data_IF_109743812536
#
_entry.id   IF_109743812536
#
_cell.length_a   1.000
_cell.length_b   1.000
_cell.length_c   1.000
_cell.angle_alpha   90.00
_cell.angle_beta   90.00
_cell.angle_gamma   90.00
#
_symmetry.space_group_name_H-M   'P 1'
#
loop_
_entity.id
_entity.type
_entity.pdbx_description
1 polymer ?
#
# COMPACT_ATOMS: atom_id res chain seq x y z
N UNK A 1 -14.14 9.00 -22.19
CA UNK A 1 -13.36 8.22 -20.64
C UNK A 1 -14.22 8.03 -19.62
N UNK A 2 -15.31 9.05 -19.24
CA UNK A 2 -16.36 8.91 -18.77
C UNK A 2 -17.05 6.96 -18.46
N UNK A 3 -17.47 7.02 -19.61
CA UNK A 3 -17.87 5.72 -20.21
C UNK A 3 -16.92 4.53 -19.65
N UNK A 4 -15.35 4.40 -20.22
CA UNK A 4 -14.74 3.50 -19.72
C UNK A 4 -14.52 3.46 -18.27
N UNK A 5 -14.20 4.28 -17.14
CA UNK A 5 -14.30 4.04 -16.15
C UNK A 5 -15.61 3.18 -15.16
N UNK A 6 -16.69 3.72 -15.69
CA UNK A 6 -17.77 2.79 -15.27
C UNK A 6 -18.24 1.52 -16.02
N UNK A 7 -17.92 1.13 -17.38
CA UNK A 7 -17.80 0.06 -17.67
C UNK A 7 -16.44 -1.05 -17.22
N UNK A 8 -15.53 -0.38 -17.11
CA UNK A 8 -13.98 -1.57 -16.03
C UNK A 8 -14.58 -1.49 -14.48
N UNK A 9 -15.41 -1.06 -14.04
CA UNK A 9 -16.09 -1.28 -12.67
C UNK A 9 -14.79 -0.38 -11.58
N UNK A 10 -13.86 0.58 -12.14
CA UNK A 10 -13.19 1.52 -11.25
C UNK A 10 -13.73 2.47 -11.01
N UNK A 11 -14.71 2.69 -9.53
CA UNK A 11 -15.45 3.72 -9.24
C UNK A 11 -14.70 4.87 -8.45
N UNK A 12 -13.58 4.12 -8.13
CA UNK A 12 -12.28 4.79 -7.68
C UNK A 12 -12.26 5.86 -8.22
N UNK A 13 -11.54 5.71 -9.37
CA UNK A 13 -10.77 6.23 -10.83
C UNK A 13 -12.01 7.45 -11.04
N UNK A 14 -12.97 6.54 -11.74
CA UNK A 14 -14.30 7.28 -12.02
C UNK A 14 -14.62 8.32 -11.25
N UNK A 15 -14.46 8.20 -9.84
CA UNK A 15 -14.56 9.66 -8.92
C UNK A 15 -13.44 10.32 -8.85
N UNK A 16 -12.60 10.24 -8.76
CA UNK A 16 -11.21 11.28 -9.04
C UNK A 16 -11.33 11.64 -10.34
N UNK A 17 -11.25 11.37 -11.52
CA UNK A 17 -11.61 11.68 -13.02
C UNK A 17 -12.65 13.04 -13.04
N UNK A 18 -14.07 12.96 -12.40
CA UNK A 18 -15.00 13.78 -12.64
C UNK A 18 -15.35 14.63 -11.46
N UNK A 19 -14.05 14.84 -10.45
CA UNK A 19 -14.29 15.92 -9.15
C UNK A 19 -15.18 15.55 -8.71
N UNK A 20 -15.99 14.47 -8.66
CA UNK A 20 -17.55 14.27 -7.60
C UNK A 20 -16.74 13.85 -6.13
N UNK A 21 -16.80 14.87 -5.29
CA UNK A 21 -16.03 14.76 -3.74
C UNK A 21 -16.88 13.35 -3.46
N UNK A 22 -16.38 12.50 -3.28
CA UNK A 22 -16.16 11.12 -2.98
C UNK A 22 -15.39 10.11 -2.19
N UNK A 23 -14.28 10.77 -2.12
CA UNK A 23 -13.03 10.29 -0.78
C UNK A 23 -13.38 10.54 0.40
N UNK A 24 -14.16 9.51 0.97
CA UNK A 24 -13.98 9.63 2.47
C UNK A 24 -12.81 8.86 2.53
N UNK A 25 -11.88 9.89 3.10
CA UNK A 25 -10.77 9.46 3.54
C UNK A 25 -10.93 8.71 5.33
N UNK A 26 -10.88 7.20 4.86
CA UNK A 26 -10.89 6.53 5.96
C UNK A 26 -9.48 6.99 6.81
N UNK A 27 -9.28 8.68 7.24
CA UNK A 27 -8.04 8.90 7.55
C UNK A 27 -8.41 9.07 9.31
N UNK A 28 -8.64 7.70 9.86
CA UNK A 28 -8.50 7.67 11.21
C UNK A 28 -8.01 6.06 11.18
N UNK A 29 -6.89 6.03 12.36
CA UNK A 29 -6.44 4.86 12.83
C UNK A 29 -6.00 5.72 14.39
N UNK A 30 -6.92 5.70 15.55
CA UNK A 30 -6.71 6.62 16.52
C UNK A 30 -6.79 5.18 17.35
N UNK A 31 -5.50 4.94 18.30
CA UNK A 31 -5.09 3.87 19.10
C UNK A 31 -5.13 4.08 20.60
N UNK A 32 -5.79 5.17 21.01
CA UNK A 32 -5.43 5.99 22.11
C UNK A 32 -5.42 5.11 23.02
N UNK A 33 -4.10 5.15 24.24
CA UNK A 33 -3.06 5.75 23.62
C UNK A 33 -1.62 5.33 23.78
N UNK A 34 -0.61 5.40 22.98
CA UNK A 34 0.86 5.61 23.15
C UNK A 34 1.91 6.32 22.22
N UNK A 35 0.84 7.10 21.18
CA UNK A 35 1.03 8.41 20.18
C UNK A 35 1.13 7.51 18.24
N UNK A 36 1.18 5.96 18.44
CA UNK A 36 1.49 4.83 17.63
C UNK A 36 -0.10 5.19 16.80
N UNK A 37 0.51 5.55 15.48
CA UNK A 37 -0.46 5.49 14.13
C UNK A 37 -1.46 6.75 14.13
N UNK A 38 -0.42 7.76 15.12
CA UNK A 38 -0.75 9.30 14.66
C UNK A 38 -0.73 9.48 13.46
N UNK A 39 0.50 8.65 12.39
CA UNK A 39 1.21 9.05 11.42
C UNK A 39 -0.12 8.89 10.08
N UNK A 40 -1.00 7.32 10.39
CA UNK A 40 -1.58 6.83 9.39
C UNK A 40 -2.38 7.68 8.37
N UNK A 41 -3.04 8.90 8.84
CA UNK A 41 -3.70 9.93 8.32
C UNK A 41 -2.95 10.73 7.35
N UNK A 42 -1.85 10.88 7.61
CA UNK A 42 -0.96 11.46 6.90
C UNK A 42 -0.36 10.89 6.03
N UNK A 43 0.10 9.55 6.07
CA UNK A 43 0.46 8.41 5.39
C UNK A 43 -0.18 7.89 3.86
N UNK A 44 -1.95 7.55 4.71
CA UNK A 44 -3.00 7.49 3.80
C UNK A 44 -3.11 8.63 2.63
N UNK A 45 -2.98 9.85 3.27
CA UNK A 45 -3.65 10.73 2.66
C UNK A 45 -2.08 10.71 1.05
N UNK A 46 -1.00 11.07 1.56
CA UNK A 46 -0.10 10.87 1.08
C UNK A 46 0.23 9.82 -0.56
N UNK A 47 -0.48 8.74 -0.12
CA UNK A 47 -0.42 7.49 -1.09
C UNK A 47 -2.04 7.88 -2.19
N UNK A 48 -2.86 8.63 -1.55
CA UNK A 48 -4.36 8.95 -2.07
C UNK A 48 -4.25 10.03 -3.08
N UNK A 49 -3.35 11.15 -2.91
CA UNK A 49 -2.85 12.15 -3.59
C UNK A 49 -2.37 11.72 -4.94
N UNK A 50 -0.94 10.78 -4.80
CA UNK A 50 -0.22 10.28 -5.84
C UNK A 50 -1.28 9.57 -6.67
N UNK A 51 -1.99 8.57 -6.24
CA UNK A 51 -3.41 8.37 -6.82
C UNK A 51 -4.32 8.89 -7.83
N UNK A 52 -4.30 10.11 -7.16
CA UNK A 52 -4.77 10.99 -7.81
C UNK A 52 -4.76 11.65 -9.17
N UNK A 53 -2.93 12.19 -8.17
CA UNK A 53 -2.41 12.90 -9.68
C UNK A 53 -2.30 11.81 -11.43
N UNK A 54 -1.88 10.71 -11.10
CA UNK A 54 -1.80 9.71 -11.75
C UNK A 54 -3.36 9.55 -12.44
N UNK A 55 -4.59 9.26 -11.76
CA UNK A 55 -6.16 9.22 -12.43
C UNK A 55 -6.23 11.01 -12.90
N UNK A 56 -5.93 11.52 -12.57
CA UNK A 56 -6.30 13.31 -13.23
C UNK A 56 -5.24 13.68 -14.24
N UNK A 57 -4.10 12.92 -14.00
CA UNK A 57 -3.02 13.36 -15.55
C UNK A 57 -3.36 14.14 -16.62
N UNK A 58 -4.11 13.41 -17.73
CA UNK A 58 -4.82 14.00 -18.53
C UNK A 58 -5.82 14.80 -18.55
N UNK A 59 -6.24 15.14 -17.75
CA UNK A 59 -7.51 16.18 -16.93
C UNK A 59 -6.92 17.52 -17.25
N UNK A 60 -8.02 18.60 -18.24
CA UNK A 60 -7.52 19.91 -18.58
C UNK A 60 -7.30 20.50 -16.81
N UNK A 61 -8.58 20.24 -15.58
CA UNK A 61 -8.55 20.69 -14.69
C UNK A 61 -7.79 19.48 -13.41
N UNK A 62 -6.63 19.64 -13.15
CA UNK A 62 -5.62 18.50 -12.88
C UNK A 62 -4.96 19.30 -11.50
N UNK A 63 -5.20 20.13 -11.07
CA UNK A 63 -4.11 20.79 -10.12
C UNK A 63 -4.30 21.13 -8.41
N UNK A 64 -5.67 20.33 -8.50
CA UNK A 64 -6.64 20.22 -7.35
C UNK A 64 -7.20 19.23 -7.41
N UNK A 65 -7.94 18.31 -6.00
CA UNK A 65 -8.47 17.72 -5.95
C UNK A 65 -9.59 18.10 -4.54
N UNK A 66 -10.99 17.77 -4.21
CA UNK A 66 -11.49 18.23 -3.02
C UNK A 66 -11.60 16.91 -2.73
N UNK A 67 -11.04 16.55 -1.50
CA UNK A 67 -11.19 15.17 -0.25
C UNK A 67 -11.72 15.58 0.63
N UNK A 68 -12.80 14.93 1.69
CA UNK A 68 -13.09 14.40 2.72
C UNK A 68 -12.68 14.22 3.79
N UNK A 69 -11.94 14.76 4.81
CA UNK A 69 -10.85 13.76 5.83
C UNK A 69 -11.58 14.28 7.27
N UNK A 70 -11.44 13.02 8.03
CA UNK A 70 -11.64 12.42 9.34
C UNK A 70 -10.62 12.71 9.99
N UNK A 71 -9.66 13.29 10.79
CA UNK A 71 -8.89 12.88 11.28
C UNK A 71 -8.20 12.11 12.94
N UNK A 72 -9.23 12.63 13.65
CA UNK A 72 -9.48 12.28 14.64
C UNK A 72 -10.85 11.78 15.33
N UNK A 73 -11.27 10.80 16.84
CA UNK A 73 -12.23 10.48 16.56
C UNK A 73 -13.36 11.50 17.32
N UNK A 74 -12.34 12.48 17.94
CA UNK A 74 -13.39 13.94 18.17
C UNK A 74 -13.54 14.74 17.46
N UNK A 75 -13.11 14.77 16.39
CA UNK A 75 -13.48 15.94 15.25
C UNK A 75 -14.04 15.64 14.23
N UNK A 76 -15.26 16.18 13.59
CA UNK A 76 -16.28 16.31 12.48
C UNK A 76 -15.39 15.84 10.94
N UNK A 77 -15.71 15.64 10.03
CA UNK A 77 -15.77 15.35 8.81
C UNK A 77 -15.41 17.50 8.36
N UNK A 78 -14.25 16.59 7.84
CA UNK A 78 -13.71 18.53 7.06
C UNK A 78 -13.53 18.30 5.56
N UNK A 79 -13.98 19.02 4.39
CA UNK A 79 -13.83 18.84 3.49
C UNK A 79 -12.11 19.85 2.83
N UNK A 80 -11.59 19.46 2.48
CA UNK A 80 -10.50 19.94 1.81
C UNK A 80 -9.56 19.82 0.17
N UNK A 81 -9.44 21.39 0.26
CA UNK A 81 -9.00 20.92 -1.16
C UNK A 81 -7.48 20.67 -1.12
N UNK A 82 -7.09 19.93 -1.91
CA UNK A 82 -5.81 19.28 -1.93
C UNK A 82 -4.85 19.70 -3.47
N UNK A 83 -4.06 20.30 -3.20
CA UNK A 83 -3.01 20.53 -4.34
C UNK A 83 -2.19 19.14 -4.93
N UNK A 84 -2.14 18.96 -6.15
CA UNK A 84 -1.55 17.69 -6.82
C UNK A 84 -0.24 17.61 -7.01
N UNK A 85 0.82 16.60 -6.83
CA UNK A 85 1.92 16.37 -7.33
C UNK A 85 1.97 15.52 -8.37
N UNK A 86 2.55 15.63 -9.27
CA UNK A 86 2.93 15.01 -10.14
C UNK A 86 4.31 14.49 -10.27
N UNK A 87 4.53 12.90 -11.07
CA UNK A 87 5.67 12.87 -11.22
C UNK A 87 6.51 13.22 -11.83
N UNK A 88 8.15 13.49 -11.89
CA UNK A 88 8.34 14.45 -12.88
C UNK A 88 9.41 13.36 -13.66
N UNK A 89 9.72 12.43 -13.56
CA UNK A 89 10.38 11.37 -14.24
C UNK A 89 9.89 10.20 -15.22
N UNK A 90 8.31 10.04 -15.00
CA UNK A 90 7.80 9.19 -15.55
C UNK A 90 6.30 9.83 -15.77
N UNK A 91 6.36 10.11 -17.31
CA UNK A 91 4.83 10.22 -17.55
C UNK A 91 3.89 8.98 -17.72
N UNK A 92 2.55 9.38 -16.80
CA UNK A 92 1.62 8.74 -17.00
C UNK A 92 1.24 8.57 -18.44
N UNK A 93 0.72 6.84 -18.89
CA UNK A 93 -0.14 6.42 -20.19
C UNK A 93 -1.61 7.29 -20.33
N UNK A 94 -2.20 7.38 -20.75
CA UNK A 94 -3.56 7.66 -20.85
C UNK A 94 -4.57 6.38 -20.03
N UNK A 95 -5.73 6.53 -19.60
CA UNK A 95 -6.54 5.88 -18.96
C UNK A 95 -6.72 4.40 -19.43
N UNK A 96 -6.89 4.81 -20.36
CA UNK A 96 -7.28 3.58 -22.02
C UNK A 96 -5.80 3.04 -22.38
N UNK A 97 -4.45 3.54 -22.41
CA UNK A 97 -3.44 2.60 -22.17
C UNK A 97 -3.06 1.72 -20.76
N UNK A 98 -3.14 2.68 -19.86
CA UNK A 98 -3.00 1.88 -18.13
C UNK A 98 -3.73 0.78 -17.65
N UNK A 99 -5.22 1.04 -18.28
CA UNK A 99 -6.16 -0.02 -18.01
C UNK A 99 -6.42 -0.87 -19.36
N UNK A 100 -5.82 -0.54 -20.31
CA UNK A 100 -5.63 -1.75 -21.12
C UNK A 100 -6.06 -3.02 -20.86
N UNK A 101 -6.76 -3.63 -21.46
CA UNK A 101 -6.17 -5.67 -21.14
C UNK A 101 -5.70 -5.94 -22.42
N UNK A 102 -5.30 -5.49 -23.79
CA UNK A 102 -4.20 -5.82 -24.37
C UNK A 102 -3.11 -6.46 -23.93
N UNK A 103 -2.44 -7.67 -24.20
CA UNK A 103 -1.04 -8.02 -23.70
C UNK A 103 -0.20 -7.38 -24.16
N UNK A 104 -0.05 -6.80 -25.27
CA UNK A 104 1.06 -5.99 -25.73
C UNK A 104 1.05 -4.80 -24.97
N UNK A 105 -0.06 -4.37 -25.42
CA UNK A 105 0.30 -2.65 -24.18
C UNK A 105 0.66 -3.20 -23.21
N UNK A 106 0.24 -4.15 -22.40
CA UNK A 106 0.82 -4.50 -21.16
C UNK A 106 2.03 -4.53 -21.01
N UNK A 107 2.81 -5.77 -22.22
CA UNK A 107 3.94 -6.12 -22.06
C UNK A 107 4.95 -4.50 -22.19
N UNK A 108 4.18 -3.66 -23.25
CA UNK A 108 5.28 -2.11 -23.64
C UNK A 108 4.89 -1.24 -22.11
N UNK A 109 4.21 -1.32 -21.75
CA UNK A 109 4.03 -0.57 -20.49
C UNK A 109 4.46 -0.92 -19.15
N UNK A 110 4.32 -2.27 -19.04
CA UNK A 110 5.22 -2.81 -17.75
C UNK A 110 5.90 -2.18 -16.93
N UNK A 111 7.20 -1.81 -17.54
CA UNK A 111 8.22 -0.65 -16.82
C UNK A 111 7.61 0.73 -16.20
N UNK A 112 7.01 1.49 -16.85
CA UNK A 112 6.50 2.61 -16.92
C UNK A 112 5.32 2.21 -15.89
N UNK A 113 4.58 1.00 -15.80
CA UNK A 113 3.30 0.94 -14.96
C UNK A 113 3.83 0.76 -13.62
N UNK A 114 4.93 0.41 -13.74
CA UNK A 114 6.17 -0.21 -12.08
C UNK A 114 6.19 1.15 -11.63
N UNK A 115 7.43 1.92 -12.37
CA UNK A 115 7.80 2.94 -12.04
C UNK A 115 6.60 3.55 -11.84
N UNK A 116 5.45 4.03 -12.32
CA UNK A 116 4.01 5.03 -11.63
C UNK A 116 4.21 4.34 -10.30
N UNK A 117 3.81 2.55 -10.04
CA UNK A 117 3.19 2.27 -8.71
C UNK A 117 4.38 2.62 -7.55
N UNK A 118 5.72 2.69 -7.94
CA UNK A 118 6.89 2.88 -6.65
C UNK A 118 6.70 4.03 -6.17
N UNK A 119 6.38 5.17 -7.67
CA UNK A 119 6.37 6.62 -7.05
C UNK A 119 5.01 6.90 -6.44
N UNK A 120 3.87 6.04 -6.83
CA UNK A 120 2.77 6.36 -6.10
C UNK A 120 3.31 5.96 -4.20
N UNK A 121 3.98 5.02 -4.23
CA UNK A 121 4.52 4.33 -2.97
C UNK A 121 5.87 5.47 -2.18
N UNK A 122 7.36 5.79 -2.92
CA UNK A 122 7.98 6.50 -2.64
C UNK A 122 8.83 7.18 -3.63
N UNK A 123 9.20 8.17 -3.54
CA UNK A 123 10.06 9.04 -4.52
C UNK A 123 11.33 7.95 -4.35
N UNK A 124 11.70 7.15 -3.16
CA UNK A 124 13.14 6.63 -3.23
C UNK A 124 13.14 5.35 -3.39
N UNK A 125 11.93 4.62 -4.15
CA UNK A 125 11.80 3.37 -4.22
C UNK A 125 11.93 3.17 -5.68
N UNK A 126 13.14 1.94 -6.11
CA UNK A 126 13.94 1.56 -6.90
C UNK A 126 12.77 0.78 -7.77
N UNK A 127 11.93 0.84 -8.61
CA UNK A 127 11.12 -0.30 -9.24
C UNK A 127 12.06 -1.66 -9.82
N UNK A 128 13.40 -1.33 -10.04
CA UNK A 128 14.16 -2.60 -10.12
C UNK A 128 14.62 -3.53 -9.25
N UNK A 129 14.12 -3.37 -7.55
CA UNK A 129 14.32 -3.95 -6.96
C UNK A 129 13.15 -4.24 -6.44
N UNK A 130 12.14 -3.62 -7.23
CA UNK A 130 10.91 -4.82 -6.96
C UNK A 130 10.18 -5.41 -7.57
N UNK A 131 11.13 -5.29 -8.98
CA UNK A 131 10.75 -5.94 -10.08
C UNK A 131 11.06 -7.81 -9.98
N UNK A 132 12.23 -7.52 -9.31
CA UNK A 132 12.54 -9.04 -8.84
C UNK A 132 12.11 -9.59 -7.48
N UNK A 133 11.42 -8.85 -7.00
CA UNK A 133 10.15 -9.73 -5.78
C UNK A 133 9.06 -10.48 -6.37
N UNK A 134 8.77 -11.40 -6.29
CA UNK A 134 7.79 -12.24 -6.55
C UNK A 134 6.31 -11.31 -6.31
N UNK A 135 5.38 -11.68 -7.52
CA UNK A 135 4.40 -10.57 -7.16
C UNK A 135 3.61 -10.85 -5.84
N UNK A 136 3.38 -11.86 -5.77
CA UNK A 136 2.76 -12.18 -4.19
C UNK A 136 3.35 -11.40 -3.36
N UNK A 137 4.67 -11.35 -2.99
CA UNK A 137 5.42 -10.47 -1.52
C UNK A 137 5.08 -9.08 -2.27
N UNK A 138 5.41 -8.62 -3.75
CA UNK A 138 5.75 -7.73 -3.85
C UNK A 138 4.56 -6.32 -3.16
N UNK A 139 3.16 -6.36 -3.06
CA UNK A 139 2.56 -5.05 -2.33
C UNK A 139 3.17 -5.51 -0.89
N UNK A 140 3.36 -6.43 0.10
CA UNK A 140 4.06 -6.14 1.08
C UNK A 140 5.11 -5.53 1.66
N UNK A 141 6.26 -6.10 0.26
CA UNK A 141 7.20 -5.35 0.36
C UNK A 141 7.00 -3.95 0.10
N UNK A 142 6.34 -3.68 -0.86
CA UNK A 142 6.24 -1.92 -0.82
C UNK A 142 5.77 -0.98 -0.21
N UNK A 143 4.67 -2.18 0.89
CA UNK A 143 4.39 -1.76 2.02
C UNK A 143 5.33 -1.20 3.15
N UNK A 144 5.99 -2.31 3.39
CA UNK A 144 7.30 -2.16 4.49
C UNK A 144 7.69 -1.22 4.13
N UNK A 145 8.51 -1.13 3.00
CA UNK A 145 9.61 0.16 2.47
C UNK A 145 8.69 1.39 2.74
N UNK A 146 7.32 1.63 2.60
CA UNK A 146 6.97 2.91 2.79
C UNK A 146 7.08 2.81 4.20
N UNK A 147 6.55 1.38 5.30
CA UNK A 147 6.41 2.14 6.62
C UNK A 147 7.75 2.38 6.99
N UNK A 148 9.12 1.48 6.77
CA UNK A 148 10.58 1.83 7.26
C UNK A 148 10.75 3.28 6.89
N UNK A 149 10.26 4.02 5.35
CA UNK A 149 10.99 4.85 4.97
C UNK A 149 10.32 6.16 5.95
N UNK A 150 9.05 6.03 6.73
CA UNK A 150 8.28 6.95 7.68
C UNK A 150 8.33 6.84 8.86
N UNK A 151 9.33 5.66 8.97
CA UNK A 151 10.01 5.36 10.97
C UNK A 151 8.67 5.03 12.00
N UNK A 152 7.90 4.29 11.26
CA UNK A 152 6.71 3.64 11.81
C UNK A 152 6.89 2.73 12.63
N UNK A 153 7.71 1.42 11.78
CA UNK A 153 7.70 0.20 12.28
C UNK A 153 9.33 0.52 12.66
N UNK A 154 9.29 -0.49 13.32
CA UNK A 154 11.33 -0.87 13.78
C UNK A 154 11.38 -2.40 12.70
N UNK A 155 12.61 -2.00 12.20
CA UNK A 155 13.27 -2.94 10.96
C UNK A 155 12.87 -4.42 11.70
N UNK A 156 13.32 -4.96 12.90
CA UNK A 156 12.45 -5.97 13.29
C UNK A 156 10.53 -6.78 12.52
N UNK A 157 9.80 -5.49 13.10
CA UNK A 157 8.56 -5.63 13.02
C UNK A 157 8.21 -6.17 11.10
N UNK A 158 9.16 -4.84 10.44
CA UNK A 158 8.42 -5.32 9.03
C UNK A 158 9.33 -6.08 8.65
N UNK A 159 10.71 -7.17 9.11
CA UNK A 159 10.93 -8.48 8.58
C UNK A 159 10.19 -9.40 9.13
N UNK A 160 9.49 -9.29 10.80
CA UNK A 160 8.60 -10.42 10.86
C UNK A 160 7.21 -10.29 9.90
N UNK A 161 6.69 -9.29 9.85
CA UNK A 161 5.99 -8.84 8.84
C UNK A 161 5.80 -9.96 6.97
N UNK A 162 7.26 -9.39 7.01
CA UNK A 162 7.64 -9.90 5.34
C UNK A 162 7.78 -11.78 5.80
N UNK A 163 8.04 -11.85 6.85
CA UNK A 163 8.48 -13.17 7.23
C UNK A 163 6.90 -14.03 7.49
N UNK A 164 6.49 -13.30 7.94
CA UNK A 164 4.77 -13.78 8.01
C UNK A 164 3.68 -14.05 6.76
N UNK A 165 4.24 -12.83 5.29
CA UNK A 165 3.56 -13.00 4.31
C UNK A 165 4.20 -14.04 3.37
N UNK A 166 5.62 -14.21 3.79
CA UNK A 166 6.36 -15.72 3.09
C UNK A 166 5.33 -17.22 3.62
N UNK A 167 5.30 -17.06 4.59
CA UNK A 167 4.79 -18.34 5.15
C UNK A 167 3.05 -18.81 4.56
N UNK A 168 2.41 -17.49 4.81
CA UNK A 168 1.56 -17.08 4.23
C UNK A 168 1.01 -18.01 2.62
N UNK A 169 2.04 -16.92 1.90
CA UNK A 169 1.99 -17.10 1.24
C UNK A 169 2.16 -18.78 0.13
N UNK A 170 3.33 -19.39 0.57
CA UNK A 170 4.06 -20.50 0.81
C UNK A 170 3.05 -21.76 1.47
N UNK A 171 2.07 -21.19 2.28
CA UNK A 171 1.54 -22.23 3.15
C UNK A 171 2.35 -22.79 4.33
N UNK A 172 3.50 -22.59 4.75
CA UNK A 172 4.61 -22.68 5.38
C UNK A 172 4.50 -23.54 7.12
N UNK A 173 2.75 -23.12 7.00
CA UNK A 173 2.19 -23.57 8.50
C UNK A 173 1.09 -24.20 8.56
N UNK A 174 0.79 -24.37 9.92
CA UNK A 174 -0.55 -24.92 9.48
C UNK A 174 -1.87 -23.80 10.18
N UNK A 175 -2.51 -23.50 8.89
CA UNK A 175 -2.92 -22.35 9.08
C UNK A 175 -4.77 -22.98 9.85
N UNK A 176 -4.97 -24.22 10.00
CA UNK A 176 -6.52 -24.43 10.66
C UNK A 176 -6.34 -25.36 11.76
N UNK A 177 -4.79 -25.38 12.36
CA UNK A 177 -4.48 -25.73 13.95
C UNK A 177 -4.01 -24.89 14.37
N UNK A 178 -3.26 -23.53 14.25
CA UNK A 178 -2.72 -22.36 14.74
C UNK A 178 -3.28 -22.08 16.33
N UNK A 179 -2.86 -21.89 16.84
CA UNK A 179 -2.96 -21.98 18.42
C UNK A 179 -3.48 -20.17 18.43
N UNK A 180 -4.27 -20.11 18.92
CA UNK A 180 -4.43 -18.60 19.58
C UNK A 180 -3.32 -18.13 20.53
N UNK A 181 -2.77 -16.89 20.69
CA UNK A 181 -2.04 -16.18 21.56
C UNK A 181 -3.01 -16.14 22.73
N UNK A 182 -2.62 -16.78 24.10
CA UNK A 182 -3.58 -16.29 25.67
C UNK A 182 -3.57 -15.07 25.57
N UNK A 183 -2.73 -14.20 25.59
CA UNK A 183 -2.49 -12.77 25.15
C UNK A 183 -1.97 -11.89 24.21
N UNK A 184 -2.71 -10.79 23.74
CA UNK A 184 -2.11 -9.81 22.61
C UNK A 184 -1.18 -8.84 23.01
N UNK A 185 0.04 -8.70 22.50
CA UNK A 185 0.40 -7.92 22.66
C UNK A 185 0.14 -6.29 22.48
N UNK A 186 0.47 -5.29 22.87
CA UNK A 186 -0.43 -3.99 22.08
C UNK A 186 0.24 -3.04 21.20
N UNK A 187 1.71 -3.55 21.21
CA UNK A 187 2.94 -3.00 20.41
C UNK A 187 2.09 -3.97 19.36
N UNK A 188 2.00 -5.20 19.09
CA UNK A 188 2.15 -5.94 17.71
C UNK A 188 0.46 -6.02 17.23
N UNK A 189 -0.05 -5.67 18.22
CA UNK A 189 -1.75 -5.41 17.51
C UNK A 189 -1.83 -4.28 16.78
N UNK A 190 -1.35 -3.09 17.34
CA UNK A 190 -1.02 -1.77 16.38
C UNK A 190 -0.53 -1.50 15.19
N UNK A 191 1.05 -2.45 14.95
CA UNK A 191 1.76 -2.63 14.12
C UNK A 191 1.23 -3.08 12.61
N UNK A 192 0.12 -4.75 13.20
CA UNK A 192 -0.85 -5.36 12.63
C UNK A 192 -1.76 -4.11 11.85
N UNK A 193 -2.45 -3.69 12.61
CA UNK A 193 -3.46 -2.78 12.09
C UNK A 193 -2.80 -1.72 11.13
N UNK A 194 -1.76 -1.02 11.26
CA UNK A 194 -1.36 -0.13 10.80
C UNK A 194 -0.92 -0.59 9.35
N UNK A 195 0.03 -1.94 9.21
CA UNK A 195 0.39 -2.52 8.12
C UNK A 195 -0.67 -2.48 7.41
N UNK A 196 -2.08 -3.48 8.19
CA UNK A 196 -3.00 -4.08 7.00
C UNK A 196 -3.74 -2.47 6.17
N UNK A 197 -3.71 -1.41 7.55
CA UNK A 197 -4.78 -0.34 6.71
C UNK A 197 -4.14 0.03 5.72
N UNK A 198 -2.74 0.30 5.81
CA UNK A 198 -1.45 0.99 4.38
C UNK A 198 -1.34 -0.10 3.39
N UNK A 199 -1.55 -1.23 3.43
CA UNK A 199 -0.99 -2.38 2.59
C UNK A 199 -2.49 -2.06 1.78
N UNK A 200 -3.81 -1.79 2.16
CA UNK A 200 -5.09 -1.87 1.21
C UNK A 200 -4.98 -0.28 0.47
N UNK A 201 -3.94 0.63 0.68
CA UNK A 201 -3.84 1.68 0.17
C UNK A 201 -3.01 0.99 -1.03
N UNK A 202 -1.55 0.52 -0.50
CA UNK A 202 -0.75 0.24 -1.36
C UNK A 202 -0.87 -1.08 -2.92
N UNK A 203 -1.98 -1.85 -2.46
CA UNK A 203 -3.30 -2.99 -3.29
C UNK A 203 -3.65 -2.41 -4.00
N UNK A 204 -4.42 -1.02 -3.71
CA UNK A 204 -5.08 -0.43 -4.69
C UNK A 204 -4.35 0.45 -5.42
N UNK A 205 -3.39 0.66 -5.62
CA UNK A 205 -2.49 1.60 -6.05
C UNK A 205 -2.01 0.36 -7.34
N UNK A 206 -2.15 -0.71 -6.64
CA UNK A 206 -1.98 -1.30 -8.35
C UNK A 206 -3.30 -1.44 -9.33
N UNK A 207 -4.25 -1.18 -8.97
CA UNK A 207 -5.08 -0.96 -9.70
C UNK A 207 -4.82 -0.06 -10.35
N UNK A 208 -4.66 1.55 -9.49
CA UNK A 208 -4.58 2.52 -10.10
C UNK A 208 -3.49 2.81 -11.49
N UNK A 209 -2.86 1.88 -11.44
CA UNK A 209 -1.18 1.95 -12.99
C UNK A 209 -1.76 1.06 -13.62
N UNK A 210 -3.12 -0.25 -13.11
CA UNK A 210 -3.39 -1.54 -14.02
C UNK A 210 -2.47 -2.27 -14.34
N UNK A 211 -1.89 -2.71 -13.25
CA UNK A 211 -1.24 -3.68 -12.41
C UNK A 211 -1.53 -4.93 -12.23
N UNK A 212 -3.24 -4.82 -11.84
CA UNK A 212 -3.97 -6.11 -11.58
C UNK A 212 -4.38 -6.76 -12.31
N UNK A 213 -3.87 -8.37 -12.17
CA UNK A 213 -4.31 -9.33 -12.81
C UNK A 213 -2.72 -10.07 -13.05
N UNK A 214 -1.94 -9.37 -12.92
CA UNK A 214 -0.40 -10.29 -13.14
C UNK A 214 0.28 -10.98 -12.30
N UNK A 215 -0.85 -11.67 -11.47
CA UNK A 215 -0.87 -12.60 -10.15
C UNK A 215 0.01 -11.78 -8.76
N UNK A 216 -0.06 -10.42 -8.76
CA UNK A 216 -0.73 -10.02 -7.95
C UNK A 216 -1.64 -10.31 -6.52
N UNK A 217 -1.72 -10.22 -5.17
CA UNK A 217 -2.99 -10.75 -4.20
C UNK A 217 -3.97 -9.32 -4.56
N UNK A 218 -5.09 -10.36 -4.36
CA UNK A 218 -5.93 -9.14 -4.02
C UNK A 218 -6.07 -8.29 -3.11
N UNK A 219 -5.40 -8.97 -1.73
CA UNK A 219 -5.82 -8.92 -0.22
C UNK A 219 -4.38 -9.15 0.35
N UNK A 220 -4.01 -8.13 2.03
CA UNK A 220 -2.57 -8.23 1.96
C UNK A 220 -2.53 -9.71 2.69
N UNK A 221 -1.18 -10.51 2.19
CA UNK A 221 -0.99 -11.40 2.25
C UNK A 221 -0.31 -11.47 4.04
N UNK A 222 -0.83 -11.93 4.91
CA UNK A 222 -1.14 -11.56 6.29
C UNK A 222 -1.88 -12.09 7.51
N UNK A 223 -1.73 -13.27 8.19
CA UNK A 223 -2.32 -13.28 9.30
C UNK A 223 -1.53 -12.95 10.34
N UNK A 224 -2.89 -12.34 11.54
CA UNK A 224 -2.30 -11.91 12.27
C UNK A 224 -2.08 -11.98 13.41
N UNK A 225 -2.93 -13.71 13.60
CA UNK A 225 -2.36 -14.91 14.86
C UNK A 225 -1.12 -15.32 15.01
N UNK A 226 -0.82 -15.64 13.30
CA UNK A 226 0.80 -15.84 13.70
C UNK A 226 1.95 -15.01 13.59
N UNK A 227 1.66 -13.59 13.34
CA UNK A 227 2.32 -12.05 13.58
C UNK A 227 2.19 -12.16 15.20
N UNK A 228 1.42 -12.41 15.66
CA UNK A 228 1.32 -12.35 17.28
C UNK A 228 2.16 -13.38 18.10
N UNK A 229 2.06 -14.44 17.59
CA UNK A 229 2.31 -15.70 17.99
C UNK A 229 4.21 -15.57 18.12
N UNK A 230 4.77 -14.59 16.96
CA UNK A 230 6.05 -14.70 16.46
C UNK A 230 6.76 -13.78 17.06
N UNK A 231 5.75 -12.65 17.40
CA UNK A 231 6.27 -11.17 17.57
C UNK A 231 7.61 -11.27 19.23
N UNK A 232 7.14 -11.83 20.16
CA UNK A 232 7.82 -12.25 21.51
C UNK A 232 9.03 -12.23 20.99
N UNK A 233 9.26 -13.50 20.17
CA UNK A 233 10.76 -14.23 20.28
C UNK A 233 11.54 -13.17 19.57
N UNK A 234 10.67 -12.86 18.17
CA UNK A 234 11.68 -12.07 17.09
C UNK A 234 12.07 -10.87 18.05
N UNK A 235 11.03 -10.23 18.72
CA UNK A 235 11.24 -9.00 19.46
C UNK A 235 12.82 -9.21 20.34
N UNK A 236 12.97 -9.98 21.15
CA UNK A 236 14.33 -10.55 21.73
C UNK A 236 15.24 -10.98 20.87
N UNK A 237 15.31 -11.07 19.31
CA UNK A 237 16.46 -11.48 18.27
C UNK A 237 16.29 -12.67 18.37
N UNK A 238 15.52 -13.64 18.43
CA UNK A 238 15.57 -15.10 17.70
C UNK A 238 14.67 -15.00 16.54
N UNK A 239 15.15 -14.74 15.54
CA UNK A 239 15.02 -13.88 14.31
C UNK A 239 15.61 -15.22 12.84
N UNK A 240 14.89 -15.82 12.36
CA UNK A 240 15.36 -16.84 11.23
C UNK A 240 15.33 -15.87 9.91
N UNK A 241 16.13 -14.99 9.47
CA UNK A 241 15.67 -13.98 8.08
C UNK A 241 16.05 -14.69 6.54
N UNK A 242 16.87 -16.42 6.81
CA UNK A 242 17.43 -17.07 5.64
C UNK A 242 16.54 -16.64 4.49
N UNK A 243 14.98 -17.12 4.90
CA UNK A 243 14.02 -16.89 3.83
C UNK A 243 13.38 -15.76 3.18
N UNK A 244 13.80 -14.91 3.60
CA UNK A 244 13.07 -13.38 3.44
C UNK A 244 14.56 -12.29 2.79
N UNK A 245 15.87 -12.76 3.30
CA UNK A 245 16.77 -12.20 2.90
C UNK A 245 16.78 -11.38 1.45
N UNK A 246 16.46 -12.25 0.42
CA UNK A 246 16.23 -11.33 -0.68
C UNK A 246 15.59 -10.42 -1.18
N UNK A 247 14.82 -10.17 -0.29
CA UNK A 247 13.16 -8.91 -0.31
C UNK A 247 13.42 -8.37 0.41
N UNK A 248 14.76 -8.27 1.39
CA UNK A 248 14.40 -7.03 2.76
C UNK A 248 14.88 -6.07 1.68
N UNK A 249 14.48 -5.38 0.60
CA UNK A 249 14.78 -4.01 0.13
C UNK A 249 15.00 -2.31 0.94
N UNK A 250 14.07 -3.10 2.42
CA UNK A 250 13.75 -1.60 2.67
C UNK A 250 14.92 -1.74 4.11
N UNK A 251 15.54 -2.20 4.11
CA UNK A 251 16.88 -2.91 5.34
C UNK A 251 17.55 -1.69 5.16
N UNK A 252 17.82 -1.42 3.81
CA UNK A 252 19.02 -0.34 3.06
C UNK A 252 19.15 0.82 2.93
N UNK A 253 17.44 1.56 3.63
CA UNK A 253 16.84 2.54 3.77
C UNK A 253 17.83 4.28 4.71
N UNK A 254 18.51 3.21 5.66
CA UNK A 254 18.94 4.04 6.67
C UNK A 254 20.79 4.31 6.75
#
# INVERSE_FOLDING_TARGET
MLNFFKEREKAFLYKLWTGVTSHYAFTLIDLRDDGFGAEYPTLSLKIILREAAIAVYHCRDRSSRVFITKTAHTNGYAEQTCALEFPQHVEPPTPQELLSTDPAVHAKLADTKLKLYCWIISDNLDHRQLDAIPPKLMPTVATLYFLVEHQVVELFEADLLLYVAYEVVFKMYDMINIRYPKKLDGRAFRVAFLYNAISQHVLRSLNVVGLDGLGYPEYPQFDGVRFHNLYRDWSRGDRNLEQIQPWRIYANIF
#
